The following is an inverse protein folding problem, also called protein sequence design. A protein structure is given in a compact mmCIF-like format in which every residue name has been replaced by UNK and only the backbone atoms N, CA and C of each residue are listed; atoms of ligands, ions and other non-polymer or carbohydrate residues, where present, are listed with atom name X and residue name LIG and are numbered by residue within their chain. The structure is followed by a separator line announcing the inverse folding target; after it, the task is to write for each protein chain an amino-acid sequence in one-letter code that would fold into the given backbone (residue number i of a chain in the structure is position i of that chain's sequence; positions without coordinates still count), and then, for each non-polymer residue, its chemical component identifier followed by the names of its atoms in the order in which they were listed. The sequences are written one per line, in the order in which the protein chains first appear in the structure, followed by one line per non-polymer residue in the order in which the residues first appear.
data_IF_841989901540
#
_entry.id   IF_841989901540
#
_cell.length_a   1.000
_cell.length_b   1.000
_cell.length_c   1.000
_cell.angle_alpha   90.00
_cell.angle_beta   90.00
_cell.angle_gamma   90.00
#
_symmetry.space_group_name_H-M   'P 1'
#
loop_
_entity.id
_entity.type
_entity.pdbx_description
1 polymer ?
#
# COMPACT_ATOMS: atom_id res chain seq x y z
N UNK A 1 -7.54 7.62 -5.77
CA UNK A 1 -6.83 7.75 -4.58
C UNK A 1 -6.42 6.47 -3.66
N UNK A 2 -7.26 5.04 -3.75
CA UNK A 2 -7.20 4.13 -3.22
C UNK A 2 -5.97 3.85 -3.97
N UNK A 3 -6.58 3.54 -5.29
CA UNK A 3 -5.72 2.82 -6.51
C UNK A 3 -4.17 3.10 -6.83
N UNK A 4 -3.93 4.46 -6.88
CA UNK A 4 -2.92 5.66 -6.83
C UNK A 4 -1.81 5.09 -5.47
N UNK A 5 -2.28 5.07 -4.24
CA UNK A 5 -1.92 4.60 -3.30
C UNK A 5 -1.00 3.23 -3.23
N UNK A 6 -1.96 2.50 -3.68
CA UNK A 6 -1.67 0.76 -3.33
C UNK A 6 -0.40 0.49 -5.04
N UNK A 7 -0.92 1.29 -6.41
CA UNK A 7 0.12 1.29 -6.77
C UNK A 7 1.37 1.92 -6.75
N UNK A 8 1.37 3.06 -6.17
CA UNK A 8 2.95 3.36 -5.34
C UNK A 8 3.44 2.78 -4.37
N UNK A 9 2.70 2.24 -3.44
CA UNK A 9 3.02 1.27 -2.10
C UNK A 9 3.86 0.47 -2.09
N UNK A 10 3.39 -0.49 -3.39
CA UNK A 10 3.04 -1.96 -4.09
C UNK A 10 3.77 -1.94 -5.13
N UNK A 11 4.94 -0.56 -6.06
CA UNK A 11 5.38 -0.88 -7.11
C UNK A 11 6.36 0.22 -7.00
N UNK A 12 7.62 -0.71 -6.89
CA UNK A 12 8.91 -0.13 -6.68
C UNK A 12 10.07 -0.44 -7.00
N UNK A 13 10.79 -0.16 -7.42
CA UNK A 13 12.59 -1.00 -7.91
C UNK A 13 13.31 -1.12 -6.39
N UNK A 14 13.20 0.05 -5.44
CA UNK A 14 13.56 -0.34 -4.36
C UNK A 14 13.23 0.21 -3.12
N UNK A 15 13.03 -0.32 -1.69
CA UNK A 15 12.22 -0.29 -0.95
C UNK A 15 12.42 1.31 -0.32
N UNK A 16 13.46 1.90 -0.65
CA UNK A 16 13.19 3.36 0.04
C UNK A 16 12.38 4.23 -1.15
N UNK A 17 11.82 3.71 -2.25
CA UNK A 17 10.88 4.48 -3.13
C UNK A 17 9.50 4.11 -2.83
N UNK A 18 9.51 3.18 -2.10
CA UNK A 18 8.17 2.39 -1.61
C UNK A 18 7.49 3.64 -0.60
N UNK A 19 8.38 4.34 0.15
CA UNK A 19 7.77 5.49 1.14
C UNK A 19 8.13 6.93 0.55
N UNK A 20 8.85 7.17 -0.42
CA UNK A 20 8.79 8.63 -0.63
C UNK A 20 7.24 8.84 -1.80
N UNK A 21 7.07 7.27 -2.74
CA UNK A 21 6.19 7.69 -3.48
C UNK A 21 4.91 8.01 -2.63
N UNK A 22 4.51 7.55 -1.44
CA UNK A 22 3.09 7.38 -0.95
C UNK A 22 2.89 8.86 -0.26
N UNK A 23 3.85 9.25 0.31
CA UNK A 23 3.75 10.30 1.40
C UNK A 23 2.61 11.30 0.51
N UNK A 24 2.55 11.43 -0.21
CA UNK A 24 1.79 12.75 -1.21
C UNK A 24 0.15 12.10 -0.94
N UNK A 25 -0.09 10.93 -0.59
CA UNK A 25 -1.10 10.32 -0.81
C UNK A 25 -1.97 9.91 0.54
N UNK A 26 -1.16 10.20 1.65
CA UNK A 26 -1.00 9.73 3.15
C UNK A 26 -1.34 10.92 3.97
N UNK A 27 -2.28 11.08 5.06
CA UNK A 27 -2.16 11.81 6.35
C UNK A 27 -1.14 11.45 6.76
N UNK A 28 -0.31 12.44 7.81
CA UNK A 28 1.16 11.83 8.18
C UNK A 28 0.35 10.78 9.41
N UNK A 29 -0.66 10.94 9.94
CA UNK A 29 -1.11 9.21 10.66
C UNK A 29 -1.11 7.91 9.66
N UNK A 30 -1.68 7.93 8.48
CA UNK A 30 -1.47 7.11 7.60
C UNK A 30 -0.03 6.62 6.60
N UNK A 31 0.67 7.61 7.05
CA UNK A 31 1.68 7.20 6.43
C UNK A 31 2.82 6.64 7.55
N UNK A 32 2.23 6.92 8.81
CA UNK A 32 2.76 6.25 10.02
C UNK A 32 2.25 4.88 9.97
N UNK A 33 1.09 4.69 9.40
CA UNK A 33 0.94 3.19 9.80
C UNK A 33 0.99 2.14 8.63
N UNK A 34 1.72 2.68 7.50
CA UNK A 34 2.35 1.86 6.70
C UNK A 34 4.06 1.40 7.02
N UNK A 35 4.10 1.72 8.02
CA UNK A 35 5.66 1.13 8.65
C UNK A 35 5.33 0.32 9.47
N UNK A 36 6.09 -1.27 9.42
CA UNK A 36 6.29 -2.02 10.76
C UNK A 36 6.03 -1.66 11.95
N UNK A 37 5.53 -2.28 12.63
CA UNK A 37 4.91 -1.35 14.09
C UNK A 37 6.84 -1.16 15.04
N UNK A 38 6.53 0.07 15.57
CA UNK A 38 8.08 0.37 16.28
C UNK A 38 9.06 0.80 14.75
N UNK A 39 9.35 0.87 13.49
CA UNK A 39 10.17 1.44 12.70
C UNK A 39 9.97 2.48 11.96
N UNK A 40 10.96 3.36 12.34
CA UNK A 40 11.21 4.55 11.11
C UNK A 40 11.22 4.64 10.01
N UNK A 41 10.69 5.19 8.97
CA UNK A 41 11.60 4.83 7.32
C UNK A 41 12.60 4.29 7.38
N UNK A 42 13.36 3.44 6.56
CA UNK A 42 14.90 3.24 6.03
C UNK A 42 14.99 3.66 5.42
N UNK A 43 16.81 4.26 6.14
CA UNK A 43 17.50 5.41 5.55
C UNK A 43 18.09 5.15 4.25
N UNK A 44 18.27 3.80 4.08
CA UNK A 44 18.56 3.00 2.91
C UNK A 44 17.84 2.28 2.24
N UNK A 45 17.46 2.10 0.92
CA UNK A 45 17.09 0.63 0.22
C UNK A 45 17.79 -0.81 0.19
N UNK A 46 16.83 -1.67 -0.04
CA UNK A 46 17.25 -2.87 -0.53
C UNK A 46 17.16 -2.74 -2.22
N UNK A 47 17.63 -3.58 -2.84
CA UNK A 47 17.22 -3.78 -4.52
C UNK A 47 16.33 -4.67 -4.48
N UNK A 48 15.21 -4.64 -3.91
CA UNK A 48 14.27 -5.25 -4.13
C UNK A 48 12.65 -4.56 -5.60
N UNK A 49 12.68 -5.13 -6.27
CA UNK A 49 11.99 -4.74 -7.26
C UNK A 49 10.38 -5.45 -6.81
N UNK A 50 9.54 -4.81 -6.87
CA UNK A 50 7.93 -5.24 -7.07
C UNK A 50 7.03 -4.70 -7.84
N UNK A 51 5.55 -5.12 -7.87
CA UNK A 51 5.29 -4.60 -8.55
C UNK A 51 3.42 -5.78 -8.71
N UNK A 52 2.66 -4.80 -9.06
CA UNK A 52 0.95 -5.39 -8.77
C UNK A 52 0.48 -5.76 -10.26
N UNK A 53 -0.50 -6.62 -10.59
CA UNK A 53 -1.38 -7.29 -11.19
C UNK A 53 -2.70 -7.45 -10.39
N UNK A 54 -3.81 -7.37 -11.40
CA UNK A 54 -5.02 -8.01 -11.04
C UNK A 54 -5.76 -7.05 -9.58
N UNK A 55 -5.58 -5.82 -9.82
CA UNK A 55 -5.74 -5.10 -8.97
C UNK A 55 -7.68 -4.95 -8.88
N UNK A 56 -8.16 -5.08 -7.75
CA UNK A 56 -9.67 -5.17 -7.52
C UNK A 56 -9.18 -3.94 -5.94
N UNK A 57 -10.28 -3.62 -6.27
CA UNK A 57 -11.32 -2.30 -5.13
C UNK A 57 -12.54 -2.27 -4.96
N UNK A 58 -13.09 -2.86 -3.32
CA UNK A 58 -14.30 -2.54 -3.14
C UNK A 58 -14.28 -1.55 -1.89
N UNK A 59 -15.27 -0.33 -2.28
CA UNK A 59 -15.39 0.93 -0.98
C UNK A 59 -16.57 0.97 -0.34
N UNK A 60 -16.67 1.50 0.70
CA UNK A 60 -17.68 1.29 1.56
C UNK A 60 -17.29 2.99 2.14
N UNK A 61 -18.45 4.02 1.47
CA UNK A 61 -18.28 5.10 2.37
C UNK A 61 -19.17 5.51 3.38
N UNK A 62 -18.15 5.48 4.85
CA UNK A 62 -18.81 5.64 6.16
C UNK A 62 -19.56 6.96 6.75
N UNK A 63 -19.30 7.93 5.84
CA UNK A 63 -19.25 9.28 6.09
C UNK A 63 -19.34 10.05 4.76
N UNK A 64 -20.12 11.63 4.76
CA UNK A 64 -19.14 12.19 3.86
C UNK A 64 -17.66 12.43 3.65
N UNK A 65 -17.05 12.04 4.51
CA UNK A 65 -15.44 12.89 4.94
C UNK A 65 -14.91 11.46 5.25
N UNK A 66 -15.40 10.17 5.32
CA UNK A 66 -14.87 8.93 5.43
C UNK A 66 -15.28 7.66 4.72
N UNK A 67 -14.34 7.21 3.79
CA UNK A 67 -14.12 6.17 3.01
C UNK A 67 -13.38 4.86 3.47
N UNK A 68 -13.91 3.43 3.67
CA UNK A 68 -13.17 2.45 3.56
C UNK A 68 -13.21 1.62 1.84
N UNK A 69 -11.70 0.95 1.89
CA UNK A 69 -11.82 0.34 1.04
C UNK A 69 -10.74 -1.12 1.43
N UNK A 70 -11.42 -2.28 0.18
CA UNK A 70 -10.98 -3.48 0.37
C UNK A 70 -10.14 -3.44 -0.71
N UNK A 71 -8.98 -3.79 -0.81
CA UNK A 71 -8.56 -4.01 -1.91
C UNK A 71 -7.75 -5.59 -2.42
N UNK A 72 -7.94 -6.31 -3.05
CA UNK A 72 -7.32 -7.30 -3.16
C UNK A 72 -6.20 -7.35 -4.93
N UNK A 73 -5.15 -7.95 -4.76
CA UNK A 73 -4.10 -7.74 -5.98
C UNK A 73 -3.08 -9.08 -6.07
N UNK A 74 -2.48 -9.53 -7.03
CA UNK A 74 -1.39 -10.12 -6.46
C UNK A 74 -0.29 -9.18 -6.19
N UNK A 75 0.98 -9.68 -5.65
CA UNK A 75 2.42 -8.50 -5.54
C UNK A 75 3.59 -9.09 -6.00
N UNK A 76 3.69 -9.29 -7.03
CA UNK A 76 5.33 -10.00 -7.44
C UNK A 76 6.21 -9.02 -6.67
N UNK A 77 6.60 -9.66 -6.17
CA UNK A 77 8.21 -9.05 -5.31
C UNK A 77 9.82 -10.21 -6.07
N UNK A 78 10.66 -9.34 -6.55
CA UNK A 78 12.20 -9.89 -7.04
C UNK A 78 13.22 -9.54 -6.11
N UNK A 79 13.64 -10.78 -5.63
CA UNK A 79 14.89 -10.30 -5.14
C UNK A 79 16.17 -11.30 -5.38
N UNK A 80 17.59 -10.92 -5.88
CA UNK A 80 18.27 -11.35 -6.42
C UNK A 80 17.99 -12.57 -7.48
N UNK A 81 16.79 -12.08 -8.62
CA UNK A 81 16.78 -12.45 -9.50
C UNK A 81 15.53 -13.38 -9.34
N UNK A 82 15.08 -13.86 -8.51
CA UNK A 82 14.24 -15.04 -7.34
C UNK A 82 12.94 -14.32 -7.28
N UNK A 83 11.68 -14.68 -8.23
CA UNK A 83 10.70 -13.57 -7.69
C UNK A 83 9.50 -14.65 -6.97
N UNK A 84 9.09 -14.01 -6.39
CA UNK A 84 7.89 -14.51 -5.12
C UNK A 84 6.83 -13.50 -5.47
N UNK A 85 4.98 -14.41 -5.95
CA UNK A 85 3.75 -13.91 -5.93
C UNK A 85 3.09 -14.05 -4.71
N UNK A 86 2.60 -13.24 -3.99
CA UNK A 86 1.50 -13.58 -2.95
C UNK A 86 0.11 -12.56 -3.32
N UNK A 87 -0.88 -13.30 -2.86
CA UNK A 87 -1.95 -12.78 -2.96
C UNK A 87 -2.15 -11.53 -1.79
N UNK A 88 -2.56 -10.21 -2.03
CA UNK A 88 -3.22 -9.40 -0.48
C UNK A 88 -4.14 -8.90 -0.61
N UNK A 89 -4.71 -8.72 0.55
CA UNK A 89 -6.14 -8.38 1.09
C UNK A 89 -5.60 -6.58 1.70
N UNK A 90 -5.75 -5.99 1.60
CA UNK A 90 -5.35 -4.85 2.35
C UNK A 90 -6.97 -3.57 2.73
N UNK A 91 -7.23 -3.66 3.64
CA UNK A 91 -7.70 -2.21 4.32
C UNK A 91 -7.20 -1.39 4.30
N UNK A 92 -8.01 -0.24 3.50
CA UNK A 92 -7.58 1.30 3.67
C UNK A 92 -8.67 1.91 3.95
N UNK A 93 -8.38 2.60 5.13
CA UNK A 93 -9.34 4.14 5.65
C UNK A 93 -8.79 5.55 4.73
N UNK A 94 -9.61 6.22 4.22
CA UNK A 94 -9.47 7.52 3.80
C UNK A 94 -10.47 8.54 4.16
N UNK A 95 -9.79 9.55 4.31
CA UNK A 95 -10.39 10.62 5.45
C UNK A 95 -10.23 11.65 4.56
N UNK A 96 -11.54 12.32 4.14
CA UNK A 96 -11.12 13.96 3.51
C UNK A 96 -10.61 15.22 4.18
N UNK A 97 -9.51 15.26 3.93
CA UNK A 97 -8.86 17.03 4.61
C UNK A 97 -8.75 17.91 3.56
N UNK A 98 -9.70 18.82 4.02
CA UNK A 98 -9.78 20.18 3.44
C UNK A 98 -10.86 19.57 1.85
N UNK A 99 -10.29 19.83 0.75
CA UNK A 99 -10.76 18.76 -0.67
C UNK A 99 -10.32 17.89 -1.46
N UNK A 100 -9.15 17.28 -0.35
CA UNK A 100 -8.70 15.79 -0.82
C UNK A 100 -8.86 14.91 -0.13
N UNK A 101 -9.05 13.74 -1.19
CA UNK A 101 -9.03 12.40 -0.26
C UNK A 101 -7.62 12.03 0.40
N UNK A 102 -7.39 11.30 1.48
CA UNK A 102 -5.94 10.98 1.86
C UNK A 102 -5.95 9.93 2.69
N UNK A 103 -5.40 8.76 2.65
CA UNK A 103 -5.23 7.87 3.18
C UNK A 103 -4.98 7.87 5.07
N UNK A 104 -5.43 7.34 5.79
CA UNK A 104 -5.59 7.51 7.13
C UNK A 104 -4.97 6.67 7.58
N UNK A 105 -5.45 5.41 7.08
CA UNK A 105 -4.94 3.62 7.72
C UNK A 105 -5.24 2.99 6.58
N UNK A 106 -3.90 1.87 7.01
CA UNK A 106 -4.06 1.02 6.12
C UNK A 106 -3.14 -0.77 6.73
N UNK A 107 -4.59 -1.51 7.04
CA UNK A 107 -4.35 -2.71 7.45
C UNK A 107 -3.85 -3.83 6.32
N UNK A 108 -3.03 -4.50 6.54
CA UNK A 108 -2.84 -5.92 5.73
C UNK A 108 -3.76 -6.73 6.61
N UNK A 109 -5.08 -7.27 5.91
CA UNK A 109 -5.65 -8.33 6.18
C UNK A 109 -5.01 -9.59 5.64
N UNK A 110 -4.74 -9.77 4.58
CA UNK A 110 -4.08 -11.16 4.28
C UNK A 110 -2.96 -11.06 3.33
N UNK A 111 -2.25 -11.88 3.59
CA UNK A 111 -0.62 -11.88 2.49
C UNK A 111 -0.77 -13.85 2.52
N UNK A 112 -0.76 -13.82 1.60
CA UNK A 112 -1.02 -15.54 0.72
C UNK A 112 0.37 -16.06 -0.01
N UNK A 113 0.70 -17.01 -0.23
CA UNK A 113 1.43 -17.27 -1.17
C UNK A 113 0.65 -18.03 -2.22
N UNK A 114 0.76 -16.98 -3.22
CA UNK A 114 -0.38 -17.66 -4.63
C UNK A 114 0.70 -19.00 -5.00
N UNK A 115 0.13 -20.01 -4.38
CA UNK A 115 0.30 -21.48 -5.14
C UNK A 115 0.06 -21.60 -6.80
N UNK A 116 1.43 -22.04 -7.00
CA UNK A 116 1.57 -22.29 -8.57
C UNK A 116 1.01 -24.01 -8.66
#
# INVERSE_FOLDING_TARGET
MTKDFITAFFTYDNTLQRYQNIKQYTTEQGYKSTFPSGMEPPSKGADIRSSINELEIFNKQKSKNEITTISTFEVTTTYNEVSSVRKMVIKTDLVKVENSWEVDDVTILSSQSAVS
#
